data_IF_784176871895
#
_entry.id   IF_784176871895
#
_cell.length_a   1.000
_cell.length_b   1.000
_cell.length_c   1.000
_cell.angle_alpha   90.00
_cell.angle_beta   90.00
_cell.angle_gamma   90.00
#
_symmetry.space_group_name_H-M   'P 1'
#
loop_
_entity.id
_entity.type
_entity.pdbx_description
1 polymer ?
#
# COMPACT_ATOMS: atom_id res chain seq x y z
N UNK A 1 12.94 -8.70 -38.94
CA UNK A 1 13.14 -9.12 -38.26
C UNK A 1 12.93 -7.89 -36.95
N UNK A 2 12.02 -7.42 -36.52
CA UNK A 2 11.78 -6.09 -35.66
C UNK A 2 10.78 -6.22 -34.20
N UNK A 3 11.45 -6.41 -32.91
CA UNK A 3 10.47 -6.80 -32.09
C UNK A 3 9.14 -6.65 -31.38
N UNK A 4 8.98 -7.73 -31.72
CA UNK A 4 7.28 -7.73 -30.96
C UNK A 4 7.88 -6.91 -29.20
N UNK A 5 7.24 -5.41 -28.74
CA UNK A 5 7.49 -5.30 -27.94
C UNK A 5 6.11 -5.96 -26.81
N UNK A 6 6.46 -6.62 -26.01
CA UNK A 6 5.68 -7.58 -24.89
C UNK A 6 6.09 -7.05 -23.72
N UNK A 7 5.09 -6.77 -23.29
CA UNK A 7 4.70 -6.37 -21.56
C UNK A 7 5.13 -4.93 -21.02
N UNK A 8 4.15 -4.38 -20.93
CA UNK A 8 3.67 -3.08 -20.07
C UNK A 8 3.99 -4.07 -18.39
N UNK A 9 4.82 -3.92 -17.69
CA UNK A 9 5.19 -4.66 -16.13
C UNK A 9 4.19 -3.77 -15.85
N UNK A 10 3.60 -3.90 -14.83
CA UNK A 10 3.11 -2.79 -14.10
C UNK A 10 4.22 -2.68 -12.75
N UNK A 11 4.75 -1.55 -12.78
CA UNK A 11 5.71 -0.77 -11.96
C UNK A 11 5.55 -0.93 -10.76
N UNK A 12 5.87 -2.20 -9.99
CA UNK A 12 5.27 -1.89 -8.49
C UNK A 12 5.50 -0.89 -7.32
N UNK A 13 5.38 0.30 -7.82
CA UNK A 13 5.98 1.03 -6.63
C UNK A 13 5.11 1.01 -5.03
N UNK A 14 6.40 0.61 -4.39
CA UNK A 14 6.07 0.54 -3.15
C UNK A 14 5.90 1.93 -2.67
N UNK A 15 5.21 2.51 -1.75
CA UNK A 15 4.84 3.95 -1.20
C UNK A 15 5.93 3.57 0.12
N UNK A 16 6.79 4.91 -0.47
CA UNK A 16 7.76 4.77 0.78
C UNK A 16 7.01 6.33 1.93
N UNK A 17 7.64 6.53 2.80
CA UNK A 17 7.17 7.64 3.71
C UNK A 17 7.02 8.83 2.52
N UNK A 18 8.12 9.13 2.20
CA UNK A 18 8.64 10.75 1.82
C UNK A 18 7.24 10.84 0.41
N UNK A 19 6.97 9.48 -0.06
CA UNK A 19 5.83 9.78 -1.21
C UNK A 19 4.52 10.04 -0.21
N UNK A 20 4.47 9.00 0.86
CA UNK A 20 3.19 9.58 1.39
C UNK A 20 2.62 10.72 2.50
N UNK A 21 4.21 11.10 2.66
CA UNK A 21 4.43 12.80 2.98
C UNK A 21 3.95 13.84 2.14
N UNK A 22 4.61 13.52 0.81
CA UNK A 22 4.21 14.15 -0.06
C UNK A 22 2.52 14.13 -1.16
N UNK A 23 1.87 13.14 -0.96
CA UNK A 23 0.75 13.18 -0.80
C UNK A 23 0.21 14.18 -1.68
N UNK A 24 -0.67 14.64 -2.50
CA UNK A 24 -1.52 15.86 -2.26
C UNK A 24 -2.77 15.55 -1.68
N UNK A 25 -3.70 16.59 -0.55
CA UNK A 25 -4.78 16.00 -0.02
C UNK A 25 -6.08 16.38 -0.71
N UNK A 26 -5.95 15.39 -1.46
CA UNK A 26 -7.11 15.11 -2.58
C UNK A 26 -7.41 13.71 -2.15
N UNK A 27 -9.17 13.31 -2.32
CA UNK A 27 -9.75 11.96 -2.24
C UNK A 27 -9.26 10.98 -3.59
N UNK A 28 -7.69 10.43 -3.21
CA UNK A 28 -7.33 9.72 -4.11
C UNK A 28 -6.53 8.72 -3.44
N UNK A 29 -6.43 6.97 -4.18
CA UNK A 29 -5.80 6.02 -3.34
C UNK A 29 -4.41 5.81 -4.40
N UNK A 30 -3.65 5.59 -3.14
CA UNK A 30 -2.33 5.12 -3.58
C UNK A 30 -2.01 3.83 -3.25
N UNK A 31 -1.73 2.93 -4.28
CA UNK A 31 -1.37 1.72 -4.08
C UNK A 31 -0.03 1.46 -3.38
N UNK A 32 0.13 0.45 -2.58
CA UNK A 32 1.63 0.11 -1.66
C UNK A 32 1.93 -1.29 -2.65
N UNK A 33 0.96 -2.21 -3.26
CA UNK A 33 0.70 -3.38 -3.75
C UNK A 33 1.09 -4.42 -2.85
N UNK A 34 0.75 -5.60 -2.40
CA UNK A 34 0.35 -6.61 -1.55
C UNK A 34 -1.06 -6.42 -1.00
N UNK A 35 -1.84 -5.74 -1.84
CA UNK A 35 -3.23 -5.59 -1.45
C UNK A 35 -3.20 -4.23 -0.10
N UNK A 36 -1.95 -3.79 -0.09
CA UNK A 36 -2.33 -2.06 0.76
C UNK A 36 -2.49 -0.97 -0.05
N UNK A 37 -3.28 -0.06 0.21
CA UNK A 37 -3.28 0.96 0.02
C UNK A 37 -3.52 2.13 0.87
N UNK A 38 -2.88 3.31 0.54
CA UNK A 38 -3.25 4.46 1.66
C UNK A 38 -4.52 5.65 0.25
N UNK A 39 -5.60 5.50 1.54
CA UNK A 39 -6.64 6.54 1.29
C UNK A 39 -6.11 8.08 1.58
N UNK A 40 -6.44 8.87 0.65
CA UNK A 40 -5.85 10.02 0.92
C UNK A 40 -6.97 10.68 1.10
N UNK A 41 -7.45 11.66 2.21
CA UNK A 41 -9.36 12.52 1.90
C UNK A 41 -8.49 14.04 1.84
N UNK A 42 -9.40 14.90 1.59
CA UNK A 42 -9.57 16.43 1.61
C UNK A 42 -9.11 16.96 2.72
N UNK A 43 -9.60 16.22 3.57
CA UNK A 43 -9.69 16.61 4.94
C UNK A 43 -8.06 16.41 5.34
N UNK A 44 -6.65 16.07 4.74
CA UNK A 44 -5.81 15.75 5.16
C UNK A 44 -5.26 14.61 5.96
N UNK A 45 -6.63 13.55 6.41
CA UNK A 45 -6.79 12.40 6.37
C UNK A 45 -6.10 11.18 5.74
N UNK A 46 -4.95 10.79 6.49
CA UNK A 46 -4.63 9.67 5.33
C UNK A 46 -4.12 8.13 6.33
N UNK A 47 -5.02 7.11 5.54
CA UNK A 47 -5.78 5.96 6.47
C UNK A 47 -4.98 4.88 5.26
N UNK A 48 -4.61 3.96 6.12
CA UNK A 48 -4.20 2.75 5.57
C UNK A 48 -5.09 1.96 5.64
N UNK A 49 -5.91 0.98 4.30
CA UNK A 49 -6.47 0.17 3.99
C UNK A 49 -5.62 -1.06 3.43
N UNK A 50 -5.99 -1.94 4.38
CA UNK A 50 -5.37 -3.81 3.45
C UNK A 50 -6.60 -4.51 2.74
N UNK A 51 -6.76 -4.76 1.84
CA UNK A 51 -7.71 -5.64 1.22
C UNK A 51 -7.38 -6.67 1.05
N UNK A 52 -7.95 -7.82 1.56
CA UNK A 52 -7.88 -9.28 2.01
C UNK A 52 -9.01 -10.07 1.43
N UNK A 53 -8.82 -11.31 1.35
CA UNK A 53 -9.79 -12.29 1.19
C UNK A 53 -9.87 -13.32 1.87
N UNK A 54 -10.58 -13.98 2.77
CA UNK A 54 -11.01 -14.75 3.96
C UNK A 54 -12.72 -15.43 3.45
N UNK A 55 -12.69 -17.22 3.26
CA UNK A 55 -13.32 -17.55 2.62
C UNK A 55 -13.76 -17.27 0.96
N UNK A 56 -13.16 -16.82 0.29
CA UNK A 56 -13.80 -16.55 -0.67
C UNK A 56 -15.00 -14.97 -0.85
N UNK A 57 -14.82 -13.95 0.32
CA UNK A 57 -15.10 -13.04 0.46
C UNK A 57 -13.92 -12.29 0.88
N UNK A 58 -14.29 -11.10 -0.20
CA UNK A 58 -13.19 -10.01 -0.36
C UNK A 58 -13.59 -9.02 1.15
N UNK A 59 -12.41 -8.41 1.67
CA UNK A 59 -12.40 -7.69 2.86
C UNK A 59 -11.46 -6.31 3.05
N UNK A 60 -12.20 -5.70 3.58
CA UNK A 60 -10.97 -4.31 3.77
C UNK A 60 -10.40 -3.93 5.63
N UNK A 61 -9.40 -4.34 5.63
CA UNK A 61 -9.27 -3.59 6.74
C UNK A 61 -8.64 -2.53 7.15
N UNK A 62 -9.12 -1.56 8.17
CA UNK A 62 -8.20 -0.30 8.51
C UNK A 62 -7.22 -0.39 9.12
N UNK A 63 -6.09 -0.10 8.62
CA UNK A 63 -4.76 -0.45 9.28
C UNK A 63 -4.02 0.72 10.40
N UNK A 64 -5.11 2.03 10.04
CA UNK A 64 -5.23 2.93 10.77
C UNK A 64 -4.63 4.06 10.43
N UNK A 65 -4.49 5.40 11.32
CA UNK A 65 -4.06 6.44 10.35
C UNK A 65 -2.59 6.68 10.30
N UNK A 66 -1.99 7.84 8.96
CA UNK A 66 -0.98 8.11 9.47
C UNK A 66 -0.76 9.57 9.82
N UNK A 67 0.72 9.95 11.06
CA UNK A 67 1.15 8.97 10.44
C UNK A 67 1.68 8.29 12.26
N UNK A 68 0.62 7.79 12.75
CA UNK A 68 0.70 7.13 13.71
C UNK A 68 1.01 5.45 13.17
N UNK A 69 1.03 5.17 11.94
CA UNK A 69 1.41 4.09 11.61
C UNK A 69 2.15 4.23 10.52
N UNK A 70 3.46 4.51 10.17
CA UNK A 70 3.81 4.24 9.23
C UNK A 70 4.39 3.61 8.27
N UNK A 71 4.29 3.25 6.89
CA UNK A 71 4.35 2.66 5.64
C UNK A 71 5.83 1.45 6.08
N UNK A 72 6.90 1.83 6.33
CA UNK A 72 7.67 0.75 6.69
C UNK A 72 7.26 -0.48 7.84
N UNK A 73 6.55 0.03 8.74
CA UNK A 73 5.78 -0.85 9.62
C UNK A 73 5.14 -1.80 9.43
N UNK A 74 4.33 -1.65 8.17
CA UNK A 74 3.39 -2.34 7.36
C UNK A 74 3.70 -3.51 6.56
N UNK A 75 5.23 -2.56 5.94
CA UNK A 75 5.63 -3.65 5.23
C UNK A 75 6.62 -4.52 6.03
N UNK A 76 6.94 -4.52 7.05
CA UNK A 76 7.70 -5.50 7.71
C UNK A 76 7.29 -6.37 8.67
N UNK A 77 6.32 -6.98 8.69
CA UNK A 77 5.26 -8.43 8.73
C UNK A 77 6.27 -9.54 8.50
N UNK A 78 7.28 -9.79 7.81
CA UNK A 78 8.34 -10.77 7.88
C UNK A 78 9.87 -11.21 8.47
N UNK A 79 9.31 -10.24 9.80
CA UNK A 79 10.42 -11.25 10.69
C UNK A 79 9.66 -12.44 11.82
N UNK A 80 10.18 -13.45 10.82
CA UNK A 80 9.61 -14.76 11.14
C UNK A 80 10.58 -14.65 12.71
N UNK A 81 9.87 -15.32 13.89
CA UNK A 81 10.65 -14.93 14.91
C UNK A 81 12.34 -16.14 14.77
N UNK A 82 13.23 -15.81 15.25
CA UNK A 82 14.63 -16.78 14.83
C UNK A 82 13.94 -17.66 16.07
N UNK A 83 14.32 -18.99 15.92
CA UNK A 83 14.11 -20.10 16.68
C UNK A 83 15.17 -19.98 17.85
N UNK A 84 15.01 -19.72 18.92
CA UNK A 84 16.28 -20.20 19.87
C UNK A 84 16.47 -21.89 19.85
#
# INVERSE_FOLDING_TARGET
MSERKQSTGYQRQKLTDAMVRKAPVKDNWLDDGAALRLLVRKNDTKCWRFNYRLAGKQKTLAMGFYPQVPSNKLASNSKKPKPA
#
